data_IF_258947733866
#
_entry.id   IF_258947733866
#
_cell.length_a   1.000
_cell.length_b   1.000
_cell.length_c   1.000
_cell.angle_alpha   90.00
_cell.angle_beta   90.00
_cell.angle_gamma   90.00
#
_symmetry.space_group_name_H-M   'P 1'
#
loop_
_entity.id
_entity.type
_entity.pdbx_description
1 polymer ?
#
# COMPACT_ATOMS: atom_id res chain seq x y z
N UNK A 1 -10.63 -5.27 11.66
CA UNK A 1 -9.31 -4.79 12.65
C UNK A 1 -8.20 -4.43 11.09
N UNK A 2 -8.03 -3.08 11.48
CA UNK A 2 -6.65 -3.02 10.73
C UNK A 2 -5.29 -3.18 11.51
N UNK A 3 -4.30 -3.89 10.19
CA UNK A 3 -3.16 -4.18 10.58
C UNK A 3 -1.59 -4.02 9.75
N UNK A 4 -1.06 -3.74 10.78
CA UNK A 4 0.19 -3.35 9.57
C UNK A 4 1.26 -4.41 8.94
N UNK A 5 1.40 -3.94 7.88
CA UNK A 5 2.00 -4.60 6.62
C UNK A 5 3.59 -4.38 5.75
N UNK A 6 4.39 -4.85 5.73
CA UNK A 6 5.19 -4.51 4.98
C UNK A 6 6.01 -5.33 3.34
N UNK A 7 5.77 -4.14 2.10
CA UNK A 7 5.21 -5.00 0.94
C UNK A 7 6.44 -4.72 0.05
N UNK A 8 7.52 -6.00 -0.28
CA UNK A 8 8.27 -5.55 -1.28
C UNK A 8 7.99 -5.17 -2.40
N UNK A 9 8.84 -4.30 -3.11
CA UNK A 9 8.52 -3.61 -4.40
C UNK A 9 9.56 -2.92 -5.16
N UNK A 10 10.15 -3.74 -5.94
CA UNK A 10 11.47 -2.87 -6.83
C UNK A 10 12.57 -2.53 -5.79
N UNK A 11 13.12 -3.66 -4.87
CA UNK A 11 14.11 -3.42 -4.47
C UNK A 11 13.99 -2.72 -2.84
N UNK A 12 12.77 -1.94 -2.77
CA UNK A 12 12.80 -0.89 -1.48
C UNK A 12 11.10 -1.96 -0.87
N UNK A 13 11.40 -1.62 0.57
CA UNK A 13 10.19 -1.69 1.24
C UNK A 13 9.11 -0.81 1.93
N UNK A 14 8.01 -1.14 1.58
CA UNK A 14 7.25 0.42 1.89
C UNK A 14 6.19 -0.35 2.97
N UNK A 15 5.90 0.33 3.85
CA UNK A 15 4.72 0.35 5.51
C UNK A 15 3.93 0.35 4.12
N UNK A 16 2.56 -0.34 5.28
CA UNK A 16 1.04 0.04 4.67
C UNK A 16 0.04 -0.58 5.83
N UNK A 17 -0.96 -0.23 5.96
CA UNK A 17 -1.89 -0.63 6.88
C UNK A 17 -3.09 -1.51 5.86
N UNK A 18 -3.59 -2.59 5.99
CA UNK A 18 -4.15 -3.05 5.58
C UNK A 18 -5.57 -3.74 6.55
N UNK A 19 -7.40 -3.85 5.97
CA UNK A 19 -7.79 -4.41 6.92
C UNK A 19 -9.20 -4.50 5.91
N UNK A 20 -9.81 -5.82 6.43
CA UNK A 20 -10.38 -6.55 5.71
C UNK A 20 -10.48 -7.88 5.36
N UNK A 21 -11.64 -8.62 4.71
CA UNK A 21 -11.26 -9.73 4.71
C UNK A 21 -10.44 -10.40 3.58
N UNK A 22 -9.57 -11.33 3.15
CA UNK A 22 -8.26 -11.76 2.61
C UNK A 22 -9.11 -11.94 0.81
N UNK A 23 -10.07 -12.23 0.80
CA UNK A 23 -10.65 -12.83 -0.17
C UNK A 23 -11.94 -12.08 -1.14
N UNK A 24 -11.62 -10.53 -0.50
CA UNK A 24 -12.49 -9.47 -0.69
C UNK A 24 -11.73 -8.73 -2.00
N UNK A 25 -12.48 -8.00 -2.39
CA UNK A 25 -11.71 -6.98 -3.85
C UNK A 25 -10.75 -6.20 -2.87
N UNK A 26 -9.81 -5.99 -3.77
CA UNK A 26 -8.70 -5.52 -3.09
C UNK A 26 -9.26 -3.77 -3.54
N UNK A 27 -9.20 -2.59 -2.63
CA UNK A 27 -8.87 -1.43 -2.84
C UNK A 27 -7.79 -0.80 -2.27
N UNK A 28 -7.14 -0.28 -3.23
CA UNK A 28 -5.52 0.42 -2.88
C UNK A 28 -5.64 1.61 -2.46
N UNK A 29 -5.23 2.76 -1.66
CA UNK A 29 -5.69 3.66 -1.11
C UNK A 29 -4.13 4.26 -0.92
N UNK A 30 -4.19 5.71 -1.95
CA UNK A 30 -2.91 6.42 -2.25
C UNK A 30 -3.38 7.24 -1.41
N UNK A 31 -2.35 8.13 -0.41
CA UNK A 31 -2.00 9.40 0.22
C UNK A 31 -1.62 10.40 -0.66
N UNK A 32 -2.05 11.81 -0.40
CA UNK A 32 -1.38 12.55 -1.09
C UNK A 32 -0.36 13.42 0.03
N UNK A 33 0.50 14.57 -0.19
CA UNK A 33 1.61 14.90 0.08
C UNK A 33 0.88 16.16 1.28
N UNK A 34 1.17 16.49 2.26
CA UNK A 34 2.18 15.54 2.90
C UNK A 34 1.67 14.55 4.39
N UNK A 35 0.63 13.60 3.86
CA UNK A 35 -0.09 12.58 4.57
C UNK A 35 0.78 11.45 4.33
N UNK A 36 0.28 10.19 4.89
CA UNK A 36 0.26 8.93 5.14
C UNK A 36 -0.81 8.27 5.36
N UNK A 37 -0.38 6.56 5.18
CA UNK A 37 -1.40 5.67 5.63
C UNK A 37 -2.15 5.64 6.12
N UNK A 38 -2.13 6.42 7.63
CA UNK A 38 -2.58 6.62 8.61
C UNK A 38 -3.69 7.69 7.93
N UNK A 39 -4.00 8.43 7.34
CA UNK A 39 -5.10 8.97 7.05
C UNK A 39 -6.18 8.60 6.58
N UNK A 40 -6.14 7.15 6.23
CA UNK A 40 -7.13 6.40 5.38
C UNK A 40 -7.59 5.81 6.55
N UNK A 41 -7.20 5.57 8.41
CA UNK A 41 -7.64 4.74 8.90
C UNK A 41 -9.07 4.74 8.98
N UNK A 42 -10.44 5.34 9.17
CA UNK A 42 -11.65 5.28 9.20
C UNK A 42 -12.09 4.79 7.64
N UNK A 43 -11.45 5.26 6.69
CA UNK A 43 -11.87 4.46 5.31
C UNK A 43 -11.24 3.27 5.24
N UNK A 44 -10.29 2.72 5.67
CA UNK A 44 -10.17 1.39 5.92
C UNK A 44 -10.91 0.43 6.44
N UNK A 45 -11.46 0.94 7.77
CA UNK A 45 -12.38 0.19 8.56
C UNK A 45 -13.40 0.09 8.28
N UNK A 46 -13.79 1.24 7.26
CA UNK A 46 -15.24 1.23 6.30
C UNK A 46 -15.17 0.18 5.03
N UNK A 47 -14.42 0.37 4.05
CA UNK A 47 -14.34 -0.96 3.28
C UNK A 47 -14.36 -2.52 4.07
N UNK A 48 -13.81 -2.36 5.20
CA UNK A 48 -13.77 -3.82 5.63
C UNK A 48 -14.58 -3.84 5.75
N UNK A 49 -15.42 -3.04 6.44
CA UNK A 49 -16.74 -3.62 7.08
C UNK A 49 -17.63 -4.22 6.18
N UNK A 50 -17.14 -3.82 4.94
CA UNK A 50 -18.10 -3.75 3.95
C UNK A 50 -17.67 -4.65 2.75
N UNK A 51 -16.49 -5.86 3.13
CA UNK A 51 -16.11 -7.00 2.74
C UNK A 51 -15.15 -6.46 1.73
N UNK A 52 -14.66 -5.45 1.25
CA UNK A 52 -13.42 -5.25 0.76
C UNK A 52 -11.93 -5.43 1.33
N UNK A 53 -11.21 -6.10 0.61
CA UNK A 53 -9.47 -5.88 1.15
C UNK A 53 -8.86 -4.49 0.90
N UNK A 54 -9.01 -3.91 1.91
CA UNK A 54 -8.57 -2.34 1.30
C UNK A 54 -6.90 -2.49 2.15
N UNK A 55 -5.95 -1.56 1.06
CA UNK A 55 -4.49 -1.95 1.62
C UNK A 55 -3.95 -0.10 1.39
N UNK A 56 -3.40 0.37 2.30
CA UNK A 56 -2.90 1.91 2.43
C UNK A 56 -1.41 1.95 2.55
N UNK A 57 -0.57 1.74 1.39
CA UNK A 57 0.50 1.69 1.47
C UNK A 57 1.28 3.32 1.89
N UNK A 58 2.40 3.48 2.21
CA UNK A 58 3.12 4.95 2.74
C UNK A 58 3.89 4.69 1.60
N UNK A 59 3.87 5.23 0.63
CA UNK A 59 4.35 5.67 -0.55
C UNK A 59 6.05 5.98 -0.44
N UNK A 60 6.52 6.07 -1.56
CA UNK A 60 8.19 6.33 -1.73
C UNK A 60 8.39 7.62 -1.37
N UNK A 61 9.12 7.61 -0.56
CA UNK A 61 9.99 8.65 -0.10
C UNK A 61 8.65 8.99 1.98
N UNK A 62 7.70 8.02 1.94
CA UNK A 62 7.45 8.20 3.41
C UNK A 62 7.36 6.83 3.95
N UNK A 63 7.74 5.89 3.47
CA UNK A 63 7.98 4.75 4.25
C UNK A 63 9.13 4.53 4.90
N UNK A 64 10.07 4.44 5.31
CA UNK A 64 11.55 4.46 6.22
C UNK A 64 12.05 3.79 5.18
N UNK A 65 12.15 2.33 4.95
CA UNK A 65 13.07 1.68 3.65
C UNK A 65 12.70 1.89 2.68
N UNK A 66 11.79 3.13 1.91
CA UNK A 66 11.52 3.49 0.30
C UNK A 66 11.76 5.17 0.72
N UNK A 67 12.71 5.34 0.96
CA UNK A 67 13.34 6.63 0.66
C UNK A 67 14.99 7.03 0.12
N UNK A 68 14.93 6.78 -1.39
CA UNK A 68 16.03 6.96 -2.32
C UNK A 68 16.32 8.48 -2.06
N UNK A 69 17.60 8.75 -2.18
CA UNK A 69 18.20 10.02 -2.12
C UNK A 69 18.05 11.29 -3.87
N UNK A 70 18.05 10.18 -4.67
CA UNK A 70 17.84 11.02 -6.00
C UNK A 70 16.79 11.48 -6.37
N UNK A 71 16.98 12.97 -7.11
CA UNK A 71 15.48 13.47 -7.49
C UNK A 71 14.79 13.02 -8.44
N UNK A 72 15.84 11.83 -9.00
CA UNK A 72 15.08 11.04 -10.25
C UNK A 72 14.15 10.09 -9.47
N UNK A 73 14.19 9.54 -8.87
CA UNK A 73 13.80 8.31 -7.99
C UNK A 73 12.19 8.79 -7.29
N UNK A 74 12.13 10.31 -7.38
CA UNK A 74 10.32 10.85 -7.12
C UNK A 74 9.89 11.50 -8.52
N UNK A 75 10.37 11.09 -9.48
CA UNK A 75 9.74 11.57 -11.02
C UNK A 75 7.90 10.33 -10.79
N UNK A 76 7.12 11.10 -11.17
CA UNK A 76 5.76 10.08 -11.56
C UNK A 76 5.73 8.99 -12.45
N UNK A 77 6.53 8.74 -13.29
CA UNK A 77 6.63 7.46 -13.50
C UNK A 77 7.44 6.34 -12.24
N UNK A 78 8.50 6.60 -11.71
CA UNK A 78 8.72 6.08 -10.85
C UNK A 78 7.59 5.78 -9.84
N UNK A 79 6.97 6.73 -9.31
CA UNK A 79 5.72 6.54 -8.27
C UNK A 79 4.46 5.38 -8.68
N UNK A 80 4.59 5.60 -10.20
CA UNK A 80 3.52 4.75 -10.79
C UNK A 80 3.67 3.31 -10.68
N UNK A 81 5.30 3.30 -11.04
CA UNK A 81 5.79 1.79 -11.17
C UNK A 81 5.55 1.08 -10.10
N UNK A 82 5.78 2.36 -8.76
CA UNK A 82 5.56 1.58 -7.36
C UNK A 82 4.36 0.85 -7.14
N UNK A 83 3.25 1.68 -7.23
CA UNK A 83 1.96 1.21 -6.98
C UNK A 83 2.09 -0.22 -7.81
N UNK A 84 1.98 -0.26 -9.20
CA UNK A 84 1.68 -1.51 -9.91
C UNK A 84 2.56 -2.83 -9.30
N UNK A 85 4.13 -2.67 -8.88
CA UNK A 85 4.70 -2.99 -8.30
C UNK A 85 4.40 -4.03 -6.81
N UNK A 86 3.98 -2.74 -6.09
CA UNK A 86 3.22 -2.68 -4.85
C UNK A 86 1.75 -3.73 -4.61
N UNK A 87 0.63 -3.52 -5.32
CA UNK A 87 -0.05 -4.64 -6.47
C UNK A 87 -0.19 -5.81 -6.25
N UNK A 88 1.36 -5.90 -7.18
CA UNK A 88 1.71 -7.49 -7.21
C UNK A 88 1.99 -8.22 -5.86
N UNK A 89 2.84 -7.60 -5.12
CA UNK A 89 3.32 -7.93 -4.21
C UNK A 89 2.36 -8.27 -2.61
N UNK A 90 1.13 -7.42 -2.89
CA UNK A 90 -0.02 -7.50 -1.50
C UNK A 90 -0.26 -8.76 -1.64
N UNK A 91 -0.46 -9.67 -3.19
CA UNK A 91 -0.85 -11.11 -3.09
C UNK A 91 -0.02 -12.37 -2.44
N UNK A 92 1.07 -11.72 -2.72
CA UNK A 92 2.71 -12.74 -1.75
C UNK A 92 1.97 -12.70 -0.68
N UNK A 93 2.47 -11.87 -0.04
CA UNK A 93 2.66 -11.10 1.70
C UNK A 93 1.12 -11.69 1.74
N UNK A 94 -0.17 -11.37 1.41
CA UNK A 94 -1.28 -11.77 2.15
C UNK A 94 -1.91 -12.85 2.01
N UNK A 95 -0.91 -14.30 0.75
CA UNK A 95 -1.10 -15.35 0.73
C UNK A 95 -2.60 -15.07 -0.72
N UNK A 96 -2.35 -16.19 -1.38
CA UNK A 96 -2.85 -16.48 -2.50
C UNK A 96 -4.40 -16.50 -1.95
N UNK A 97 -4.70 -15.00 -3.38
CA UNK A 97 -6.11 -14.75 -3.48
C UNK A 97 -6.63 -14.85 -4.55
N UNK A 98 -7.64 -15.16 -5.17
CA UNK A 98 -7.92 -15.40 -6.63
C UNK A 98 -8.89 -14.08 -6.79
N UNK A 99 -7.99 -12.86 -7.16
CA UNK A 99 -8.85 -11.88 -7.85
C UNK A 99 -9.02 -11.73 -9.01
#
# INVERSE_FOLDING_TARGET
MIEPLQLPARGLAFDALAAGPPTGELVVLLHGFPQTSACWTLLLETLAAAGYRAVAPDQRGYSPTARPTTIQSYRLPELVADVVAIIGSIDIVLGEVDR
#
